data_IF_340573100816
#
_entry.id   IF_340573100816
#
_cell.length_a   1.000
_cell.length_b   1.000
_cell.length_c   1.000
_cell.angle_alpha   90.00
_cell.angle_beta   90.00
_cell.angle_gamma   90.00
#
_symmetry.space_group_name_H-M   'P 1'
#
loop_
_entity.id
_entity.type
_entity.pdbx_description
1 polymer ?
#
# COMPACT_ATOMS: atom_id res chain seq x y z
N UNK A 1 16.68 27.14 -18.95
CA UNK A 1 15.50 25.81 -18.79
C UNK A 1 16.52 25.18 -19.29
N UNK A 2 17.17 24.26 -18.54
CA UNK A 2 18.53 23.21 -18.80
C UNK A 2 18.51 21.75 -19.46
N UNK A 3 18.71 21.58 -20.42
CA UNK A 3 18.80 20.52 -21.64
C UNK A 3 18.74 18.92 -20.91
N UNK A 4 19.65 18.94 -19.85
CA UNK A 4 19.00 17.94 -19.05
C UNK A 4 18.15 17.27 -18.72
N UNK A 5 16.96 18.32 -18.65
CA UNK A 5 15.52 17.37 -18.10
C UNK A 5 15.06 16.52 -19.11
N UNK A 6 15.31 16.79 -20.30
CA UNK A 6 14.83 15.84 -21.60
C UNK A 6 15.90 14.38 -21.44
N UNK A 7 16.97 13.75 -21.36
CA UNK A 7 17.66 12.60 -20.98
C UNK A 7 16.81 11.89 -19.86
N UNK A 8 16.79 12.77 -18.50
CA UNK A 8 15.99 12.21 -17.40
C UNK A 8 14.60 11.60 -17.72
N UNK A 9 14.13 12.92 -18.12
CA UNK A 9 12.52 12.06 -18.64
C UNK A 9 12.37 10.84 -19.84
N UNK A 10 13.55 10.96 -20.68
CA UNK A 10 13.30 10.09 -21.29
C UNK A 10 14.48 8.56 -20.28
N UNK A 11 14.85 8.63 -19.66
CA UNK A 11 15.77 8.10 -18.76
C UNK A 11 14.76 7.22 -17.54
N UNK A 12 13.71 7.97 -17.16
CA UNK A 12 12.68 7.76 -16.46
C UNK A 12 11.38 6.78 -17.01
N UNK A 13 11.17 6.71 -18.37
CA UNK A 13 10.48 6.52 -19.10
C UNK A 13 10.75 4.87 -19.59
N UNK A 14 12.05 4.96 -20.03
CA UNK A 14 12.61 3.69 -20.10
C UNK A 14 12.47 2.70 -19.15
N UNK A 15 13.31 3.00 -17.74
CA UNK A 15 13.33 2.00 -16.82
C UNK A 15 12.13 2.07 -16.15
N UNK A 16 11.10 2.82 -16.46
CA UNK A 16 9.61 2.21 -15.75
C UNK A 16 8.38 1.65 -16.76
N UNK A 17 9.04 2.02 -18.36
CA UNK A 17 7.90 0.80 -19.13
C UNK A 17 8.90 -0.50 -19.24
N UNK A 18 10.11 -0.27 -19.52
CA UNK A 18 10.82 -1.53 -19.79
C UNK A 18 10.67 -2.75 -18.62
N UNK A 19 10.72 -2.75 -17.21
CA UNK A 19 9.89 -3.44 -16.29
C UNK A 19 8.69 -3.60 -16.52
N UNK A 20 7.37 -3.10 -16.86
CA UNK A 20 5.80 -2.91 -16.83
C UNK A 20 5.73 -3.74 -18.15
N UNK A 21 6.13 -3.53 -18.86
CA UNK A 21 6.14 -4.31 -20.84
C UNK A 21 6.48 -5.26 -20.40
N UNK A 22 7.90 -5.70 -20.01
CA UNK A 22 8.39 -6.94 -20.15
C UNK A 22 7.53 -8.32 -19.55
N UNK A 23 7.36 -7.98 -18.32
CA UNK A 23 6.27 -9.16 -17.65
C UNK A 23 4.87 -9.43 -18.58
N UNK A 24 4.53 -8.21 -18.81
CA UNK A 24 2.70 -8.30 -20.00
C UNK A 24 3.26 -9.30 -21.15
N UNK A 25 4.57 -8.55 -21.50
CA UNK A 25 5.09 -9.02 -23.08
C UNK A 25 5.17 -10.81 -22.82
N UNK A 26 6.07 -10.95 -22.01
CA UNK A 26 6.33 -12.63 -21.68
C UNK A 26 4.99 -13.24 -21.39
N UNK A 27 4.12 -12.79 -20.09
CA UNK A 27 2.80 -13.03 -19.94
C UNK A 27 2.02 -13.32 -20.77
N UNK A 28 2.00 -12.66 -22.11
CA UNK A 28 0.83 -12.49 -23.12
C UNK A 28 1.16 -13.76 -24.02
N UNK A 29 2.42 -14.35 -24.03
CA UNK A 29 2.29 -15.28 -24.96
C UNK A 29 2.85 -16.76 -24.19
N UNK A 30 2.62 -16.92 -23.16
CA UNK A 30 2.19 -18.31 -22.53
C UNK A 30 0.95 -18.23 -21.65
N UNK A 31 0.51 -19.50 -22.12
CA UNK A 31 -0.78 -19.54 -21.04
C UNK A 31 -0.35 -19.59 -19.78
N UNK A 32 -0.63 -18.86 -19.08
CA UNK A 32 -0.50 -18.54 -17.87
C UNK A 32 -1.20 -20.06 -17.36
N UNK A 33 -0.92 -20.19 -16.04
CA UNK A 33 -1.67 -21.09 -15.51
C UNK A 33 -2.58 -20.45 -14.58
N UNK A 34 -3.88 -21.30 -14.49
CA UNK A 34 -4.77 -20.42 -13.34
C UNK A 34 -4.19 -20.55 -11.93
N UNK A 35 -3.29 -21.03 -11.57
CA UNK A 35 -2.47 -20.65 -10.14
C UNK A 35 -1.34 -19.55 -9.88
N UNK A 36 -1.40 -18.81 -11.01
CA UNK A 36 -0.31 -17.69 -11.39
C UNK A 36 -1.29 -16.57 -11.40
N UNK A 37 -2.18 -16.18 -12.18
CA UNK A 37 -2.89 -15.33 -12.24
C UNK A 37 -3.19 -15.07 -10.94
N UNK A 38 -4.08 -16.34 -10.06
CA UNK A 38 -4.50 -16.09 -8.98
C UNK A 38 -3.58 -15.43 -7.74
N UNK A 39 -2.20 -16.17 -8.19
CA UNK A 39 -1.08 -15.33 -7.15
C UNK A 39 -0.86 -13.79 -7.47
N UNK A 40 -0.77 -13.26 -8.85
CA UNK A 40 -0.75 -12.03 -9.51
C UNK A 40 -2.03 -11.12 -8.86
N UNK A 41 -3.07 -11.35 -8.67
CA UNK A 41 -4.02 -11.14 -7.81
C UNK A 41 -4.04 -10.51 -7.04
N UNK A 42 -3.31 -11.20 -5.83
CA UNK A 42 -3.00 -10.82 -4.40
C UNK A 42 -1.97 -9.90 -4.30
N UNK A 43 -1.22 -9.51 -5.13
CA UNK A 43 0.26 -8.78 -5.24
C UNK A 43 -0.35 -7.55 -4.77
N UNK A 44 -1.47 -6.72 -5.34
CA UNK A 44 -1.78 -5.30 -4.79
C UNK A 44 -2.08 -4.87 -3.50
N UNK A 45 -2.89 -6.12 -2.74
CA UNK A 45 -3.17 -6.53 -1.46
C UNK A 45 -2.29 -6.63 -0.72
N UNK A 46 -0.75 -7.62 -0.73
CA UNK A 46 0.56 -7.84 -0.08
C UNK A 46 1.05 -6.42 0.32
N UNK A 47 0.89 -5.75 -1.14
CA UNK A 47 2.07 -4.54 -1.09
C UNK A 47 1.25 -3.56 -0.24
N UNK A 48 0.43 -3.67 -0.50
CA UNK A 48 -0.78 -2.51 0.59
C UNK A 48 -0.70 -2.75 1.99
N UNK A 49 -0.90 -3.97 2.01
CA UNK A 49 -0.77 -4.42 3.45
C UNK A 49 1.25 -4.26 4.09
N UNK A 50 1.98 -4.64 3.16
CA UNK A 50 3.05 -4.30 3.72
C UNK A 50 3.56 -2.91 3.71
N UNK A 51 3.22 -2.07 3.11
CA UNK A 51 3.09 -0.66 3.54
C UNK A 51 2.37 0.03 4.39
N UNK A 52 1.31 -0.46 4.70
CA UNK A 52 0.51 -0.24 6.45
C UNK A 52 1.18 -0.60 7.20
N UNK A 53 1.43 -1.51 7.31
CA UNK A 53 1.85 -2.42 8.79
C UNK A 53 2.73 -1.95 9.17
N UNK A 54 4.37 -1.73 8.62
CA UNK A 54 4.96 -1.20 9.32
C UNK A 54 5.12 0.06 9.87
N UNK A 55 3.95 0.76 8.96
CA UNK A 55 3.23 2.76 9.34
C UNK A 55 3.20 2.57 11.13
N UNK A 56 2.12 1.42 11.22
CA UNK A 56 1.67 1.22 12.29
C UNK A 56 1.91 0.63 13.26
N UNK A 57 3.07 -0.13 13.34
CA UNK A 57 4.05 -1.08 14.17
C UNK A 57 5.21 -0.77 14.51
N UNK A 58 5.77 0.28 13.75
CA UNK A 58 7.20 0.84 14.04
C UNK A 58 7.17 2.75 14.01
N UNK A 59 8.29 3.03 14.76
CA UNK A 59 7.96 5.32 15.19
C UNK A 59 9.38 4.84 15.05
N UNK A 60 9.53 6.68 15.32
CA UNK A 60 11.04 7.08 15.76
C UNK A 60 11.98 7.07 14.31
N UNK A 61 13.29 7.77 14.94
CA UNK A 61 14.57 6.87 14.22
C UNK A 61 15.65 7.36 15.17
N UNK A 62 16.17 5.75 15.55
CA UNK A 62 16.29 4.61 14.36
C UNK A 62 14.62 3.85 14.96
N UNK A 63 14.41 3.12 14.04
CA UNK A 63 12.99 2.02 14.02
C UNK A 63 12.65 1.41 14.82
N UNK A 64 12.19 1.72 16.02
CA UNK A 64 11.81 0.65 17.16
C UNK A 64 10.27 0.41 17.09
N UNK A 65 10.07 -0.82 17.84
CA UNK A 65 8.46 -1.44 17.65
C UNK A 65 7.80 -0.52 19.12
N UNK A 66 7.00 0.43 18.26
CA UNK A 66 6.47 0.64 19.36
C UNK A 66 4.55 0.32 19.14
N UNK A 67 4.81 -0.15 20.82
CA UNK A 67 3.24 -0.91 20.72
C UNK A 67 2.71 -0.21 21.36
N UNK A 68 2.63 1.06 21.31
CA UNK A 68 1.91 2.21 22.58
C UNK A 68 1.62 3.30 21.29
N UNK A 69 1.17 3.07 20.42
CA UNK A 69 0.98 4.43 19.24
C UNK A 69 -0.18 4.15 18.95
N UNK A 70 -1.37 5.50 19.25
CA UNK A 70 -2.62 5.42 19.17
C UNK A 70 -3.44 5.13 17.36
N UNK A 71 -2.30 5.14 16.40
CA UNK A 71 -2.03 4.76 15.28
C UNK A 71 -2.52 3.47 15.23
N UNK A 72 -2.44 2.90 15.86
CA UNK A 72 -2.14 0.90 16.10
C UNK A 72 -3.30 0.48 17.26
N UNK A 73 -3.88 1.38 18.03
CA UNK A 73 -5.37 1.01 19.19
C UNK A 73 -5.91 1.98 17.88
N UNK A 74 -5.71 2.99 17.28
CA UNK A 74 -6.94 2.91 15.88
C UNK A 74 -7.46 1.74 14.81
N UNK A 75 -5.92 1.32 14.27
CA UNK A 75 -6.06 0.38 13.91
C UNK A 75 -6.69 -0.74 13.46
N UNK A 76 -6.71 -1.41 14.63
CA UNK A 76 -7.35 -2.82 15.39
C UNK A 76 -8.50 -2.50 15.10
N UNK A 77 -10.04 -2.01 15.71
CA UNK A 77 -11.09 -1.55 15.40
C UNK A 77 -11.21 -1.40 13.94
N UNK A 78 -11.02 -0.42 13.48
CA UNK A 78 -10.88 -0.13 12.20
C UNK A 78 -11.19 -1.33 11.25
N UNK A 79 -9.75 -2.86 11.36
CA UNK A 79 -9.40 -3.46 10.12
C UNK A 79 -10.84 -4.61 10.89
N UNK A 80 -11.11 -4.93 12.40
CA UNK A 80 -12.21 -5.43 12.67
C UNK A 80 -14.02 -5.19 11.95
N UNK A 81 -13.80 -3.52 11.71
CA UNK A 81 -15.20 -2.98 11.02
C UNK A 81 -14.97 -3.35 8.97
N UNK A 82 -13.57 -3.29 9.24
CA UNK A 82 -13.77 -3.70 7.72
C UNK A 82 -13.74 -4.78 6.83
N UNK A 83 -13.44 -5.83 8.01
CA UNK A 83 -13.75 -7.42 7.99
C UNK A 83 -15.27 -7.77 7.75
N UNK A 84 -15.86 -7.15 8.96
CA UNK A 84 -17.49 -7.31 8.69
C UNK A 84 -18.61 -6.61 7.81
N UNK A 85 -18.10 -5.31 7.38
CA UNK A 85 -18.86 -4.75 5.91
C UNK A 85 -18.47 -4.56 4.73
N UNK A 86 -17.69 -5.56 4.36
CA UNK A 86 -16.98 -6.02 3.26
C UNK A 86 -17.00 -4.67 2.16
N UNK A 87 -17.21 -3.22 2.86
CA UNK A 87 -17.71 -1.85 1.99
C UNK A 87 -16.15 -1.11 2.12
N UNK A 88 -15.49 -1.05 1.02
CA UNK A 88 -14.13 0.09 1.27
C UNK A 88 -14.62 1.70 1.90
N UNK A 89 -16.12 2.03 1.29
CA UNK A 89 -16.01 3.36 1.44
C UNK A 89 -16.61 3.45 2.98
N UNK A 90 -16.97 2.86 3.20
CA UNK A 90 -17.72 2.29 4.86
C UNK A 90 -16.38 2.24 6.06
N UNK A 91 -15.53 1.87 5.77
CA UNK A 91 -14.06 1.38 6.35
C UNK A 91 -13.35 2.93 6.17
N UNK A 92 -13.05 3.48 5.09
CA UNK A 92 -12.29 5.15 5.32
C UNK A 92 -13.14 5.44 6.12
N UNK A 93 -14.53 5.84 5.94
CA UNK A 93 -15.10 6.84 6.92
C UNK A 93 -14.79 6.60 8.32
N UNK A 94 -15.16 5.07 8.32
CA UNK A 94 -14.88 5.09 9.90
C UNK A 94 -13.78 4.86 10.45
N UNK A 95 -12.70 4.38 9.91
CA UNK A 95 -11.30 5.34 10.22
C UNK A 95 -10.85 6.60 9.68
N UNK A 96 -11.06 7.47 9.64
CA UNK A 96 -11.38 8.44 9.33
C UNK A 96 -11.73 9.28 10.99
N UNK A 97 -13.12 8.85 11.04
CA UNK A 97 -13.54 9.21 12.18
C UNK A 97 -12.60 8.66 13.47
N UNK A 98 -12.17 7.62 13.56
CA UNK A 98 -11.74 6.40 14.73
C UNK A 98 -10.66 7.62 15.26
N UNK A 99 -9.40 8.08 13.94
CA UNK A 99 -8.54 8.57 13.95
C UNK A 99 -8.75 9.91 14.25
N UNK A 100 -9.74 10.12 13.84
CA UNK A 100 -10.11 12.16 14.40
C UNK A 100 -10.23 11.98 15.64
N UNK A 101 -11.39 10.62 16.45
CA UNK A 101 -11.62 10.60 17.78
C UNK A 101 -10.05 10.23 18.71
N UNK A 102 -9.21 9.65 17.97
CA UNK A 102 -7.90 9.30 18.80
C UNK A 102 -7.25 10.10 18.90
N UNK A 103 -6.89 11.20 17.85
CA UNK A 103 -6.30 12.50 18.01
C UNK A 103 -6.74 13.66 18.50
N UNK A 104 -7.83 13.94 19.02
CA UNK A 104 -8.44 14.45 20.14
C UNK A 104 -8.70 14.40 21.20
N UNK A 105 -8.62 12.64 21.45
CA UNK A 105 -8.04 12.25 23.13
C UNK A 105 -7.21 12.41 23.70
N UNK A 106 -5.99 12.49 22.80
CA UNK A 106 -4.56 12.59 23.28
C UNK A 106 -3.49 13.25 22.95
N UNK A 107 -3.93 14.56 22.86
CA UNK A 107 -3.71 15.64 22.00
C UNK A 107 -4.56 16.76 23.68
#
# INVERSE_FOLDING_TARGET
MNGEIIPIIIGMGIVTYIPRWLPLFFLTRHRLSPSLIDWLGFIPAAILSALILPSLVTGGEPRHLVWVKPDLWVAAPTLVFALKTKSLAGTVVIGMVLYWLALNVFL
#
